data_IF_985875726208
#
_entry.id   IF_985875726208
#
_cell.length_a   1.000
_cell.length_b   1.000
_cell.length_c   1.000
_cell.angle_alpha   90.00
_cell.angle_beta   90.00
_cell.angle_gamma   90.00
#
_symmetry.space_group_name_H-M   'P 1'
#
loop_
_entity.id
_entity.type
_entity.pdbx_description
1 polymer ?
#
# COMPACT_ATOMS: atom_id res chain seq x y z
N UNK A 1 -10.57 12.61 24.40
CA UNK A 1 -9.63 12.72 23.20
C UNK A 1 -10.19 13.60 22.92
N UNK A 2 -9.71 14.36 21.37
CA UNK A 2 -10.48 15.34 20.49
C UNK A 2 -10.62 13.88 19.23
N UNK A 3 -12.16 14.05 18.72
CA UNK A 3 -11.67 13.34 17.46
C UNK A 3 -10.75 13.14 16.18
N UNK A 4 -10.32 14.62 15.97
CA UNK A 4 -9.80 14.96 14.97
C UNK A 4 -8.36 14.44 15.36
N UNK A 5 -7.94 14.29 16.76
CA UNK A 5 -6.58 13.72 17.31
C UNK A 5 -7.13 12.13 16.60
N UNK A 6 -7.69 11.70 16.98
CA UNK A 6 -7.74 10.34 16.29
C UNK A 6 -7.93 10.04 15.36
N UNK A 7 -8.14 10.66 13.90
CA UNK A 7 -8.42 10.45 12.90
C UNK A 7 -7.35 10.48 12.30
N UNK A 8 -6.27 12.05 12.64
CA UNK A 8 -4.85 11.67 12.23
C UNK A 8 -3.42 10.98 12.81
N UNK A 9 -4.38 9.72 13.84
CA UNK A 9 -3.84 8.62 14.61
C UNK A 9 -3.69 7.47 13.47
N UNK A 10 -5.02 7.90 12.98
CA UNK A 10 -5.19 6.64 12.11
C UNK A 10 -4.83 6.61 10.71
N UNK A 11 -5.15 8.11 10.27
CA UNK A 11 -4.34 8.21 8.59
C UNK A 11 -3.15 7.71 9.05
N UNK A 12 -1.90 8.59 9.87
CA UNK A 12 -0.90 8.27 9.62
C UNK A 12 -0.31 7.01 10.12
N UNK A 13 -0.68 6.02 10.69
CA UNK A 13 -1.14 4.49 11.12
C UNK A 13 -1.12 3.34 9.59
N UNK A 14 -2.12 3.84 8.71
CA UNK A 14 -2.58 3.60 7.81
C UNK A 14 -1.38 3.76 6.57
N UNK A 15 -0.39 4.84 6.62
CA UNK A 15 0.05 5.67 5.72
C UNK A 15 1.40 4.59 5.89
N UNK A 16 1.77 4.34 7.48
CA UNK A 16 2.95 3.52 7.74
C UNK A 16 2.77 2.19 7.51
N UNK A 17 1.56 1.93 6.92
CA UNK A 17 0.99 0.05 7.12
C UNK A 17 1.37 0.08 5.52
N UNK A 18 1.00 1.24 4.73
CA UNK A 18 1.68 1.10 2.98
C UNK A 18 2.58 0.76 3.21
N UNK A 19 3.36 1.69 3.70
CA UNK A 19 4.97 1.79 3.46
C UNK A 19 5.44 0.60 3.97
N UNK A 20 5.37 0.03 4.99
CA UNK A 20 5.62 -1.72 5.10
C UNK A 20 5.34 -3.03 4.15
N UNK A 21 4.21 -2.61 4.06
CA UNK A 21 3.83 -3.73 2.34
C UNK A 21 4.33 -3.37 1.75
N UNK A 22 4.28 -1.82 1.28
CA UNK A 22 5.39 -1.71 -0.02
C UNK A 22 6.58 -2.09 -0.28
N UNK A 23 7.17 -2.11 0.49
CA UNK A 23 8.93 -2.74 1.17
C UNK A 23 8.98 -3.82 1.32
N UNK A 24 8.12 -4.90 2.15
CA UNK A 24 7.99 -5.92 2.15
C UNK A 24 7.63 -6.70 0.87
N UNK A 25 6.97 -6.66 0.64
CA UNK A 25 6.53 -6.95 -1.39
C UNK A 25 7.79 -6.68 -2.19
N UNK A 26 8.06 -5.77 -2.00
CA UNK A 26 9.29 -5.16 -3.05
C UNK A 26 10.82 -6.51 -3.03
N UNK A 27 11.10 -5.93 -1.70
CA UNK A 27 11.82 -6.94 -0.44
C UNK A 27 11.72 -8.48 -1.39
N UNK A 28 10.40 -9.17 -1.34
CA UNK A 28 9.64 -10.47 -1.89
C UNK A 28 10.70 -10.75 -3.28
N UNK A 29 9.74 -9.70 -4.20
CA UNK A 29 10.11 -9.96 -5.50
C UNK A 29 11.38 -9.74 -6.42
N UNK A 30 12.24 -8.96 -5.04
CA UNK A 30 13.65 -8.33 -5.71
C UNK A 30 14.39 -10.27 -4.86
N UNK A 31 13.94 -10.77 -3.85
CA UNK A 31 14.65 -12.33 -3.57
C UNK A 31 13.84 -13.09 -4.75
N UNK A 32 12.40 -12.97 -5.27
CA UNK A 32 11.98 -13.73 -6.39
C UNK A 32 12.68 -13.95 -7.82
N UNK A 33 13.15 -12.64 -8.34
CA UNK A 33 13.61 -12.43 -9.23
C UNK A 33 15.00 -11.53 -9.90
N UNK A 34 15.46 -11.41 -8.65
CA UNK A 34 16.98 -10.54 -8.10
C UNK A 34 16.74 -9.03 -9.01
N UNK A 35 15.22 -8.62 -9.11
CA UNK A 35 15.03 -7.18 -9.26
C UNK A 35 13.99 -7.11 -8.50
N UNK A 36 13.67 -5.60 -8.27
CA UNK A 36 12.17 -4.79 -7.99
C UNK A 36 11.02 -5.13 -9.34
N UNK A 37 10.57 -6.14 -9.55
CA UNK A 37 9.41 -6.47 -10.60
C UNK A 37 8.44 -7.50 -10.08
N UNK A 38 7.32 -7.75 -10.46
CA UNK A 38 6.43 -8.61 -11.01
C UNK A 38 6.39 -9.21 -12.04
N UNK A 39 6.74 -10.33 -12.12
CA UNK A 39 6.90 -10.79 -13.47
C UNK A 39 5.68 -12.43 -13.12
N UNK A 40 4.27 -12.37 -14.14
CA UNK A 40 3.32 -13.42 -14.45
C UNK A 40 3.27 -12.99 -15.98
N UNK A 41 2.72 -13.98 -16.62
CA UNK A 41 1.92 -14.50 -17.82
C UNK A 41 3.34 -13.56 -18.98
N UNK A 42 4.06 -13.68 -18.46
CA UNK A 42 5.13 -13.05 -19.60
C UNK A 42 5.34 -11.62 -19.79
N UNK A 43 4.53 -10.95 -18.49
CA UNK A 43 4.45 -9.61 -18.64
C UNK A 43 5.17 -9.32 -17.14
N UNK A 44 6.09 -7.92 -17.29
CA UNK A 44 7.26 -7.09 -16.54
C UNK A 44 5.95 -6.29 -15.79
N UNK A 45 6.23 -5.66 -14.40
CA UNK A 45 6.06 -4.62 -13.99
C UNK A 45 7.18 -4.30 -12.92
N UNK A 46 7.26 -3.05 -13.53
CA UNK A 46 8.57 -2.12 -12.48
C UNK A 46 8.08 -1.55 -11.29
N UNK A 47 8.58 -2.44 -9.95
CA UNK A 47 7.88 -1.82 -8.71
C UNK A 47 8.76 -0.64 -7.96
N UNK A 48 8.34 0.33 -8.03
CA UNK A 48 8.42 1.78 -6.97
C UNK A 48 8.24 1.67 -5.99
N UNK A 49 8.70 2.21 -4.83
CA UNK A 49 7.83 2.52 -3.72
C UNK A 49 5.98 3.42 -3.85
N UNK A 50 6.69 4.45 -4.32
CA UNK A 50 5.44 5.18 -4.68
C UNK A 50 4.61 4.47 -5.46
N UNK A 51 4.56 3.63 -6.58
CA UNK A 51 3.67 2.70 -7.40
C UNK A 51 2.77 1.75 -6.35
N UNK A 52 3.73 1.12 -5.51
CA UNK A 52 3.45 0.41 -4.92
C UNK A 52 2.17 0.34 -3.91
N UNK A 53 2.53 2.22 -3.31
CA UNK A 53 1.86 2.51 -2.27
C UNK A 53 0.87 2.87 -3.12
N UNK A 54 0.50 3.75 -4.32
CA UNK A 54 -0.40 3.85 -5.27
C UNK A 54 -1.60 2.88 -4.89
N UNK A 55 -0.87 1.84 -5.93
CA UNK A 55 -1.76 0.34 -5.89
C UNK A 55 -2.01 -0.24 -5.07
N UNK A 56 -1.60 0.09 -3.69
CA UNK A 56 -2.70 -0.31 -2.42
C UNK A 56 -3.72 0.75 -2.08
N UNK A 57 -3.16 2.47 -2.49
CA UNK A 57 -4.47 2.84 -2.21
C UNK A 57 -5.54 2.35 -3.29
N UNK A 58 -5.29 2.31 -4.49
CA UNK A 58 -6.34 2.19 -5.49
C UNK A 58 -7.05 0.95 -5.33
N UNK A 59 -6.58 -0.30 -5.40
CA UNK A 59 -7.18 -1.67 -5.59
C UNK A 59 -7.05 -2.17 -4.05
N UNK A 60 -6.75 -1.81 -3.09
CA UNK A 60 -7.10 -2.55 -1.77
C UNK A 60 -8.17 -1.89 -0.82
N UNK A 61 -7.91 0.19 -1.13
CA UNK A 61 -8.39 0.87 0.43
C UNK A 61 -9.51 1.16 -0.40
N UNK A 62 -9.37 2.03 -1.89
CA UNK A 62 -10.91 2.49 -2.46
C UNK A 62 -12.02 1.10 -2.12
N UNK A 63 -11.72 0.28 -2.58
CA UNK A 63 -13.16 -0.46 -3.05
C UNK A 63 -13.58 -0.35 -1.84
N UNK A 64 -12.77 -0.96 -0.50
CA UNK A 64 -14.04 -0.85 1.01
C UNK A 64 -14.43 0.89 1.23
N UNK A 65 -13.90 1.92 0.98
CA UNK A 65 -14.47 3.26 0.70
C UNK A 65 -15.71 3.38 -0.11
N UNK A 66 -15.72 3.30 -0.94
CA UNK A 66 -16.71 2.99 -2.24
C UNK A 66 -17.65 2.30 -2.06
N UNK A 67 -17.76 1.23 -1.28
CA UNK A 67 -18.70 0.02 -0.72
C UNK A 67 -19.37 0.87 0.42
N UNK A 68 -18.53 1.39 1.64
CA UNK A 68 -18.97 1.03 3.01
C UNK A 68 -18.61 2.87 3.30
N UNK A 69 -18.68 3.96 2.71
CA UNK A 69 -18.37 5.03 2.92
C UNK A 69 -16.68 5.16 3.62
N UNK A 70 -16.60 7.07 3.90
CA UNK A 70 -15.37 7.22 3.99
C UNK A 70 -14.92 6.38 5.31
N UNK A 71 -16.00 6.67 6.35
CA UNK A 71 -15.62 6.69 7.84
C UNK A 71 -14.82 4.72 7.94
N UNK A 72 -16.37 4.44 7.65
CA UNK A 72 -16.32 2.64 7.80
C UNK A 72 -15.49 1.84 6.95
N UNK A 73 -15.36 2.98 5.57
CA UNK A 73 -14.45 1.98 4.76
C UNK A 73 -12.97 2.17 4.90
N UNK A 74 -12.54 3.16 5.13
CA UNK A 74 -11.08 3.41 5.47
C UNK A 74 -10.72 2.44 7.18
N UNK A 75 -11.66 2.53 8.10
CA UNK A 75 -11.65 1.16 9.25
C UNK A 75 -11.19 -0.11 8.45
N UNK A 76 -12.20 -0.39 8.19
CA UNK A 76 -12.01 -1.78 7.30
C UNK A 76 -10.95 -1.91 6.50
N UNK A 77 -10.84 -1.45 5.50
CA UNK A 77 -9.56 -0.96 4.41
C UNK A 77 -8.07 -1.20 5.98
N UNK A 78 -7.63 -0.24 6.56
CA UNK A 78 -6.55 -0.45 7.71
C UNK A 78 -6.67 -1.65 8.45
N UNK A 79 -8.04 -2.31 8.78
CA UNK A 79 -8.06 -3.77 9.71
C UNK A 79 -7.33 -4.79 8.08
N UNK A 80 -7.78 -4.92 6.86
CA UNK A 80 -7.44 -5.68 5.90
C UNK A 80 -5.64 -5.43 6.25
N UNK A 81 -5.40 -4.25 5.93
CA UNK A 81 -3.58 -3.80 5.84
C UNK A 81 -3.00 -4.24 7.43
N UNK A 82 -3.46 -4.04 7.95
CA UNK A 82 -2.78 -5.16 8.99
C UNK A 82 -2.79 -6.58 9.03
N UNK A 83 -3.74 -7.65 8.55
CA UNK A 83 -3.28 -8.66 8.33
C UNK A 83 -2.83 -9.03 7.31
N UNK A 84 -2.36 -8.10 6.51
CA UNK A 84 -1.12 -8.36 5.43
C UNK A 84 0.54 -8.34 5.66
N UNK A 85 0.28 -7.81 7.15
CA UNK A 85 1.92 -8.02 7.82
C UNK A 85 1.66 -8.97 8.98
N UNK A 86 3.38 -9.64 9.21
CA UNK A 86 3.70 -10.83 9.81
C UNK A 86 5.08 -10.58 10.82
N UNK A 87 5.72 -10.37 11.98
CA UNK A 87 4.04 -10.86 12.89
C UNK A 87 3.32 -9.86 13.10
N UNK A 88 3.12 -8.79 13.20
CA UNK A 88 2.17 -7.53 13.58
C UNK A 88 2.73 -6.69 12.89
N UNK A 89 2.14 -5.03 12.77
CA UNK A 89 2.77 -3.65 12.78
C UNK A 89 4.02 -3.37 13.38
N UNK A 90 5.01 -2.97 13.08
CA UNK A 90 5.50 -2.36 14.24
C UNK A 90 6.56 -3.29 14.80
N UNK A 91 6.76 -4.45 14.12
CA UNK A 91 8.07 -5.54 14.72
C UNK A 91 8.90 -5.52 14.28
N UNK A 92 10.24 -6.33 14.95
CA UNK A 92 11.28 -6.37 14.43
C UNK A 92 10.77 -7.67 13.28
N UNK A 93 11.81 -7.53 11.99
CA UNK A 93 11.65 -8.24 10.61
C UNK A 93 10.50 -8.20 10.11
N UNK A 94 9.69 -7.18 10.05
CA UNK A 94 8.42 -7.03 9.05
C UNK A 94 8.65 -7.70 7.91
N UNK A 95 7.47 -8.69 7.55
CA UNK A 95 7.20 -9.08 6.40
C UNK A 95 5.91 -9.41 6.05
N UNK A 96 5.41 -9.31 4.75
CA UNK A 96 4.62 -10.11 4.40
C UNK A 96 3.22 -11.38 4.99
N UNK A 97 2.44 -11.65 5.35
CA UNK A 97 1.74 -12.47 5.73
C UNK A 97 1.47 -13.41 4.37
N UNK A 98 0.84 -14.76 4.48
CA UNK A 98 0.37 -15.32 3.41
C UNK A 98 -0.66 -14.37 2.72
N UNK A 99 -1.91 -14.10 3.55
CA UNK A 99 -2.98 -13.12 3.06
C UNK A 99 -2.11 -12.26 2.46
N UNK A 100 -1.16 -11.09 3.11
CA UNK A 100 -0.56 -10.32 2.27
C UNK A 100 0.01 -10.32 0.78
N UNK A 101 0.75 -11.26 0.76
CA UNK A 101 1.50 -12.00 -0.13
C UNK A 101 0.13 -12.53 -1.18
N UNK A 102 -1.06 -13.31 -1.06
CA UNK A 102 -2.05 -13.32 -2.34
C UNK A 102 -2.52 -11.76 -2.49
N UNK A 103 -3.02 -11.11 -1.90
CA UNK A 103 -3.79 -10.00 -1.83
C UNK A 103 -2.59 -8.87 -2.87
N UNK A 104 -1.17 -8.84 -2.29
CA UNK A 104 -0.57 -8.33 -3.54
C UNK A 104 -0.43 -8.73 -5.08
N UNK A 105 -0.32 -10.03 -5.24
CA UNK A 105 -0.41 -10.46 -6.07
C UNK A 105 -2.04 -10.96 -6.98
N UNK A 106 -3.09 -10.54 -6.35
CA UNK A 106 -4.06 -10.50 -7.18
C UNK A 106 -4.29 -9.02 -7.55
N UNK A 107 -3.87 -7.63 -6.52
CA UNK A 107 -3.31 -6.22 -7.18
C UNK A 107 -2.67 -6.52 -8.54
N UNK A 108 -1.57 -6.95 -8.83
CA UNK A 108 -0.49 -7.17 -9.80
C UNK A 108 -0.81 -8.10 -10.65
N UNK A 109 -1.85 -8.95 -10.87
CA UNK A 109 -2.51 -9.77 -11.94
C UNK A 109 -3.70 -8.95 -12.56
N UNK A 110 -4.32 -8.48 -11.75
CA UNK A 110 -5.05 -7.02 -12.09
C UNK A 110 -4.45 -5.93 -13.31
N UNK A 111 -3.63 -5.23 -12.70
CA UNK A 111 -2.73 -4.57 -13.24
C UNK A 111 -2.40 -5.35 -15.02
N UNK A 112 -1.73 -6.77 -15.06
CA UNK A 112 -1.66 -7.03 -15.89
C UNK A 112 -2.69 -7.21 -17.06
N UNK A 113 -3.87 -7.09 -16.27
CA UNK A 113 -5.25 -7.53 -17.22
C UNK A 113 -5.75 -6.03 -17.59
N UNK A 114 -4.92 -5.03 -17.25
CA UNK A 114 -5.35 -3.80 -17.46
C UNK A 114 -6.44 -2.51 -16.63
N UNK A 115 -5.84 -2.95 -15.21
CA UNK A 115 -6.08 -2.48 -13.81
C UNK A 115 -4.95 -1.14 -13.83
N UNK A 116 -5.47 0.05 -13.18
CA UNK A 116 -4.23 1.12 -13.07
C UNK A 116 -3.12 0.84 -12.77
N UNK A 117 -1.68 1.12 -12.75
CA UNK A 117 -0.69 0.54 -12.79
C UNK A 117 -0.05 2.73 -11.72
N UNK A 118 0.13 2.81 -10.80
CA UNK A 118 0.71 3.49 -10.16
C UNK A 118 -0.45 5.08 -9.59
N UNK A 119 -1.78 4.92 -10.69
CA UNK A 119 -2.74 5.72 -10.24
C UNK A 119 -3.29 6.01 -8.93
N UNK A 120 -3.48 7.24 -8.27
CA UNK A 120 -3.71 7.66 -7.70
C UNK A 120 -5.45 7.64 -7.76
N UNK A 121 -6.34 7.21 -6.82
CA UNK A 121 -7.67 7.51 -7.25
C UNK A 121 -8.04 9.29 -6.92
N UNK A 122 -9.02 9.47 -8.03
CA UNK A 122 -10.03 11.13 -8.08
C UNK A 122 -9.97 11.52 -6.63
N UNK A 123 -9.21 12.59 -6.57
CA UNK A 123 -9.10 13.54 -5.15
C UNK A 123 -8.34 12.77 -4.61
N UNK A 124 -7.40 11.73 -4.63
CA UNK A 124 -6.00 11.76 -3.70
C UNK A 124 -4.89 12.41 -4.47
N UNK A 125 -4.27 12.78 -3.66
CA UNK A 125 -2.69 13.74 -4.24
C UNK A 125 -2.18 13.15 -3.22
N UNK A 126 -0.39 13.20 -3.38
CA UNK A 126 0.29 12.65 -2.20
C UNK A 126 0.96 14.70 -2.13
N UNK A 127 0.69 14.62 -0.86
CA UNK A 127 1.54 15.75 -0.09
C UNK A 127 2.81 15.57 0.16
N UNK A 128 3.25 16.11 -1.07
CA UNK A 128 5.16 16.98 -0.90
C UNK A 128 5.13 17.48 0.65
N UNK A 129 6.00 17.26 1.06
CA UNK A 129 6.78 18.08 2.07
C UNK A 129 6.97 19.43 1.65
N UNK A 130 6.42 20.62 1.75
CA UNK A 130 6.74 21.78 1.05
C UNK A 130 8.66 22.37 1.60
N UNK A 131 9.04 22.63 0.49
CA UNK A 131 10.77 23.44 1.11
C UNK A 131 11.38 23.13 2.47
N UNK A 132 11.92 21.49 2.54
CA UNK A 132 13.45 21.76 3.09
C UNK A 132 13.76 22.68 2.41
N UNK A 133 14.25 23.48 2.40
CA UNK A 133 15.36 24.65 2.09
C UNK A 133 16.66 23.82 2.61
N UNK A 134 17.20 23.29 1.59
CA UNK A 134 18.86 22.91 1.57
C UNK A 134 19.81 23.69 2.39
N UNK A 135 19.88 24.56 3.46
CA UNK A 135 21.04 25.38 4.01
C UNK A 135 21.77 24.51 4.34
N UNK A 136 22.69 24.79 2.92
CA UNK A 136 24.16 24.21 2.72
C UNK A 136 24.65 24.88 3.52
#
# INVERSE_FOLDING_TARGET
MNNNQNLKAHALRTAVLRYYIADAFISLMERVHNEPVYIEDDERIELTHEKVVSNIIYHIEMPWVNEFGADAGCILAAEKLEKMLKPGFMSENIRLSVFGVTEMREVYRDIIFGAPDGELPEGFEFVKPEGQEVLL
#
